data_IF_317877701787
#
_entry.id   IF_317877701787
#
_cell.length_a   1.000
_cell.length_b   1.000
_cell.length_c   1.000
_cell.angle_alpha   90.00
_cell.angle_beta   90.00
_cell.angle_gamma   90.00
#
_symmetry.space_group_name_H-M   'P 1'
#
loop_
_entity.id
_entity.type
_entity.pdbx_description
1 polymer ?
#
# COMPACT_ATOMS: atom_id res chain seq x y z
N UNK A 1 24.12 -11.10 55.07
CA UNK A 1 22.59 -10.18 54.68
C UNK A 1 21.96 -10.48 53.52
N UNK A 2 20.51 -11.56 53.42
CA UNK A 2 20.32 -12.08 52.43
C UNK A 2 18.99 -10.82 52.00
N UNK A 3 19.07 -10.17 51.14
CA UNK A 3 17.88 -9.37 50.60
C UNK A 3 16.67 -10.34 50.09
N UNK A 4 15.47 -10.18 50.61
CA UNK A 4 14.35 -11.00 50.28
C UNK A 4 13.86 -10.97 49.24
N UNK A 5 13.83 -12.08 48.11
CA UNK A 5 13.45 -12.19 46.65
C UNK A 5 11.80 -11.71 46.51
N UNK A 6 11.00 -11.26 47.88
CA UNK A 6 9.56 -10.81 48.16
C UNK A 6 9.23 -9.62 47.41
N UNK A 7 10.29 -8.37 46.89
CA UNK A 7 10.54 -7.19 46.69
C UNK A 7 10.28 -7.15 45.04
N UNK A 8 10.83 -7.81 44.52
CA UNK A 8 10.90 -7.64 42.86
C UNK A 8 9.69 -8.01 42.22
N UNK A 9 8.85 -8.63 42.95
CA UNK A 9 7.40 -9.14 42.45
C UNK A 9 6.33 -7.95 42.02
N UNK A 10 6.62 -6.84 42.74
CA UNK A 10 5.31 -5.56 42.91
C UNK A 10 5.95 -4.91 41.80
N UNK A 11 6.79 -4.24 40.89
CA UNK A 11 6.55 -3.93 39.37
C UNK A 11 6.19 -4.28 38.25
N UNK A 12 5.64 -5.70 38.42
CA UNK A 12 4.62 -6.13 36.76
C UNK A 12 3.35 -5.90 36.92
N UNK A 13 2.56 -5.38 37.87
CA UNK A 13 1.66 -4.63 37.58
C UNK A 13 0.95 -3.11 37.08
N UNK A 14 1.93 -2.66 37.57
CA UNK A 14 1.75 -1.14 37.03
C UNK A 14 1.67 -0.75 35.88
N UNK A 15 2.64 -1.25 35.21
CA UNK A 15 2.10 -0.90 33.50
C UNK A 15 1.05 -1.43 32.76
N UNK A 16 0.92 -2.29 32.94
CA UNK A 16 -0.67 -2.88 32.73
C UNK A 16 -2.00 -2.29 32.80
N UNK A 17 -1.82 -1.44 34.15
CA UNK A 17 -2.79 -1.07 34.39
C UNK A 17 -2.81 0.57 33.71
N UNK A 18 -1.68 1.04 33.71
CA UNK A 18 -1.95 2.37 33.35
C UNK A 18 -1.77 2.11 31.70
N UNK A 19 -1.34 1.47 30.52
CA UNK A 19 -1.71 0.60 29.38
C UNK A 19 -3.66 0.60 29.06
N UNK A 20 -4.02 0.00 30.06
CA UNK A 20 -5.32 0.12 30.26
C UNK A 20 -6.24 1.16 30.30
N UNK A 21 -5.73 2.11 30.75
CA UNK A 21 -6.38 3.10 31.66
C UNK A 21 -5.95 3.85 29.97
N UNK A 22 -4.66 4.10 29.65
CA UNK A 22 -4.92 4.86 28.28
C UNK A 22 -5.81 4.38 26.98
N UNK A 23 -5.39 3.12 27.37
CA UNK A 23 -6.57 2.14 26.45
C UNK A 23 -8.48 3.14 26.64
N UNK A 24 -8.69 2.53 27.61
CA UNK A 24 -9.79 2.68 28.11
C UNK A 24 -10.23 4.53 28.10
N UNK A 25 -9.08 5.73 28.01
CA UNK A 25 -9.03 7.05 27.77
C UNK A 25 -9.50 7.14 26.20
N UNK A 26 -8.51 6.46 25.38
CA UNK A 26 -8.61 6.47 24.20
C UNK A 26 -9.96 6.09 23.33
N UNK A 27 -10.62 4.66 23.67
CA UNK A 27 -11.77 4.46 23.27
C UNK A 27 -13.01 5.31 24.07
N UNK A 28 -12.91 5.47 25.10
CA UNK A 28 -13.48 6.77 25.65
C UNK A 28 -13.58 7.85 24.56
N UNK A 29 -13.07 8.91 24.55
CA UNK A 29 -12.39 9.79 23.39
C UNK A 29 -13.41 9.44 21.80
N UNK A 30 -12.84 8.41 21.34
CA UNK A 30 -13.49 7.37 20.04
C UNK A 30 -14.97 7.47 20.28
N UNK A 31 -15.57 6.70 21.17
CA UNK A 31 -16.89 7.06 21.59
C UNK A 31 -17.71 7.58 21.44
N UNK A 32 -17.17 9.22 22.59
CA UNK A 32 -17.97 10.39 22.84
C UNK A 32 -17.63 11.03 21.58
N UNK A 33 -17.58 11.15 20.65
CA UNK A 33 -16.83 11.58 19.27
C UNK A 33 -17.45 11.13 18.04
N UNK A 34 -18.34 10.19 18.36
CA UNK A 34 -18.96 10.03 16.57
C UNK A 34 -19.98 10.57 16.09
N UNK A 35 -19.57 11.62 14.96
CA UNK A 35 -19.87 12.77 14.58
C UNK A 35 -19.73 13.79 13.67
N UNK A 36 -18.43 14.37 14.41
CA UNK A 36 -18.01 15.29 14.25
C UNK A 36 -17.01 15.78 13.12
N UNK A 37 -16.86 14.56 12.44
CA UNK A 37 -15.59 15.29 11.30
C UNK A 37 -14.33 15.43 11.45
N UNK A 38 -14.07 14.62 12.77
CA UNK A 38 -12.10 14.89 13.16
C UNK A 38 -11.65 13.64 13.04
N UNK A 39 -12.26 12.61 12.42
CA UNK A 39 -11.60 11.47 12.20
C UNK A 39 -10.38 11.05 11.36
N UNK A 40 -9.75 12.53 10.88
CA UNK A 40 -8.64 12.20 10.28
C UNK A 40 -7.58 12.75 11.58
N UNK A 41 -8.31 13.90 12.24
CA UNK A 41 -7.00 14.40 13.29
C UNK A 41 -6.81 13.48 14.31
N UNK A 42 -7.64 12.49 14.45
CA UNK A 42 -7.90 11.77 15.80
C UNK A 42 -6.94 10.36 15.16
N UNK A 43 -6.91 10.37 13.84
CA UNK A 43 -6.19 8.85 12.94
C UNK A 43 -4.42 9.57 13.18
N UNK A 44 -4.49 10.74 12.84
CA UNK A 44 -3.46 11.19 12.76
C UNK A 44 -2.47 11.68 14.14
N UNK A 45 -3.11 11.41 15.46
CA UNK A 45 -2.70 11.77 16.62
C UNK A 45 -2.97 10.11 17.32
N UNK A 46 -3.66 8.83 16.76
CA UNK A 46 -3.43 7.78 17.14
C UNK A 46 -2.19 7.36 16.57
N UNK A 47 -1.80 7.28 15.16
CA UNK A 47 -0.74 7.01 14.86
C UNK A 47 0.67 7.46 15.60
N UNK A 48 0.59 8.84 16.00
CA UNK A 48 1.50 9.24 16.61
C UNK A 48 1.59 8.79 18.09
N UNK A 49 1.07 8.19 18.69
CA UNK A 49 0.38 7.68 20.01
C UNK A 49 1.30 5.85 19.59
N UNK A 50 0.82 5.49 18.64
CA UNK A 50 1.14 4.35 18.40
C UNK A 50 2.89 4.01 17.75
N UNK A 51 3.20 5.14 17.14
CA UNK A 51 4.87 5.60 16.76
C UNK A 51 5.26 5.65 18.60
N UNK A 52 4.91 6.39 18.90
CA UNK A 52 5.59 6.97 20.41
C UNK A 52 5.70 5.32 21.20
N UNK A 53 4.73 4.50 21.08
CA UNK A 53 4.66 2.98 21.67
C UNK A 53 5.30 1.68 21.27
N UNK A 54 5.84 2.32 20.03
CA UNK A 54 7.11 1.29 19.19
C UNK A 54 5.94 0.14 18.63
N UNK A 55 4.82 0.10 18.25
CA UNK A 55 3.78 -0.88 18.19
C UNK A 55 3.81 -1.05 16.27
N UNK A 56 4.41 0.11 15.86
CA UNK A 56 4.09 -0.01 14.59
C UNK A 56 5.14 -0.73 13.78
N UNK A 57 5.07 -1.52 12.84
CA UNK A 57 5.92 -1.77 11.38
C UNK A 57 6.65 -0.18 11.32
N UNK A 58 8.06 -0.66 10.46
CA UNK A 58 8.57 0.38 10.13
C UNK A 58 7.84 0.59 8.73
N UNK A 59 7.14 -0.02 8.19
CA UNK A 59 6.08 -0.20 6.49
C UNK A 59 5.08 1.07 7.46
N UNK A 60 4.20 0.86 8.24
CA UNK A 60 3.42 1.28 9.08
C UNK A 60 3.77 3.07 8.79
N UNK A 61 5.24 2.96 9.42
CA UNK A 61 5.78 4.07 10.22
C UNK A 61 6.18 5.09 8.33
N UNK A 62 6.62 4.50 7.50
CA UNK A 62 6.87 4.87 6.12
C UNK A 62 5.21 5.53 5.41
N UNK A 63 4.93 4.80 5.34
CA UNK A 63 3.00 4.79 5.14
C UNK A 63 2.14 5.81 5.75
N UNK A 64 2.74 6.78 6.75
CA UNK A 64 2.03 7.63 6.79
C UNK A 64 3.43 9.04 7.09
N UNK A 65 4.73 8.74 7.26
CA UNK A 65 5.30 9.75 7.48
C UNK A 65 5.52 10.84 5.77
N UNK A 66 5.91 12.25 6.46
CA UNK A 66 5.74 13.07 5.28
C UNK A 66 6.99 12.21 4.00
N UNK A 67 6.86 13.12 3.09
CA UNK A 67 8.03 12.41 1.40
C UNK A 67 9.51 12.74 2.44
N UNK A 68 9.26 14.14 2.56
CA UNK A 68 10.88 14.85 2.83
C UNK A 68 11.05 14.33 3.86
N UNK A 69 10.60 13.80 5.27
CA UNK A 69 11.32 12.58 6.01
C UNK A 69 11.52 11.67 5.74
N UNK A 70 11.01 11.13 4.64
CA UNK A 70 11.09 9.52 4.60
C UNK A 70 12.88 9.55 3.41
N UNK A 71 12.56 10.39 2.55
CA UNK A 71 13.83 10.91 1.20
C UNK A 71 15.53 10.82 2.36
N UNK A 72 15.33 11.85 3.50
CA UNK A 72 16.36 12.19 4.74
C UNK A 72 16.79 10.91 5.09
N UNK A 73 15.46 9.79 5.65
CA UNK A 73 16.17 8.69 5.93
C UNK A 73 16.50 7.69 5.07
N UNK A 74 18.16 7.99 4.98
CA UNK A 74 18.68 7.11 3.82
C UNK A 74 19.19 5.72 4.48
N UNK A 75 18.76 5.41 5.61
CA UNK A 75 18.86 3.91 6.00
C UNK A 75 18.06 3.17 6.08
N UNK A 76 16.93 3.40 5.80
CA UNK A 76 15.83 2.61 5.27
C UNK A 76 15.69 2.85 4.06
N UNK A 77 16.50 2.93 3.41
CA UNK A 77 16.15 3.14 1.88
C UNK A 77 16.08 1.54 0.82
N UNK A 78 17.05 1.14 1.34
CA UNK A 78 16.98 -0.63 1.34
C UNK A 78 15.54 -0.95 1.91
N UNK A 79 15.39 -1.04 2.86
CA UNK A 79 13.76 -1.64 3.51
C UNK A 79 12.48 -0.90 2.83
N UNK A 80 12.50 0.09 2.40
CA UNK A 80 11.50 0.75 1.70
C UNK A 80 11.49 0.26 0.38
N UNK A 81 12.81 -0.02 -0.37
CA UNK A 81 12.77 -0.57 -1.55
C UNK A 81 12.36 -2.23 -1.72
N UNK A 82 12.18 -3.09 -0.53
CA UNK A 82 11.81 -4.56 0.15
C UNK A 82 10.69 -4.61 -0.09
N UNK A 83 10.05 -3.55 0.62
CA UNK A 83 8.60 -3.64 1.29
C UNK A 83 8.04 -2.99 -0.34
N UNK A 84 8.35 -2.29 -1.34
CA UNK A 84 7.49 -1.63 -2.58
C UNK A 84 7.60 -3.08 -3.26
N UNK A 85 8.99 -4.24 -3.30
CA UNK A 85 8.93 -5.14 -3.82
C UNK A 85 8.29 -6.46 -3.77
N UNK A 86 7.76 -6.34 -2.12
CA UNK A 86 7.06 -6.96 -1.51
C UNK A 86 5.23 -7.15 -2.20
N UNK A 87 5.32 -5.81 -1.87
CA UNK A 87 3.54 -5.56 -2.26
C UNK A 87 3.11 -5.80 -3.82
N UNK A 88 4.33 -5.38 -4.33
CA UNK A 88 4.07 -5.96 -5.70
C UNK A 88 4.23 -7.81 -5.88
N UNK A 89 5.21 -8.17 -5.50
CA UNK A 89 5.43 -9.72 -5.81
C UNK A 89 3.73 -10.93 -5.06
N UNK A 90 3.04 -9.89 -3.86
CA UNK A 90 1.74 -10.42 -3.77
C UNK A 90 0.66 -10.28 -4.27
N UNK A 91 0.60 -9.10 -5.34
CA UNK A 91 0.02 -9.13 -6.66
C UNK A 91 0.29 -10.14 -7.44
N UNK A 92 1.63 -10.18 -7.73
CA UNK A 92 1.76 -11.33 -8.76
C UNK A 92 1.07 -12.53 -7.78
N UNK A 93 1.64 -13.01 -6.83
CA UNK A 93 1.12 -14.24 -6.36
C UNK A 93 -0.67 -14.44 -6.09
N UNK A 94 -1.16 -13.51 -5.82
CA UNK A 94 -2.39 -13.52 -6.39
C UNK A 94 -2.74 -14.79 -7.49
N UNK A 95 -2.42 -14.42 -8.74
CA UNK A 95 -2.54 -14.64 -9.94
C UNK A 95 -1.99 -16.25 -9.95
N UNK A 96 -0.96 -16.54 -9.42
CA UNK A 96 -0.49 -17.85 -9.28
C UNK A 96 -1.04 -18.78 -8.42
N UNK A 97 -0.90 -18.17 -7.31
CA UNK A 97 -1.51 -19.31 -5.53
C UNK A 97 -3.26 -19.75 -5.87
N UNK A 98 -4.12 -18.81 -6.89
CA UNK A 98 -4.88 -18.57 -6.50
C UNK A 98 -5.80 -19.68 -8.11
N UNK A 99 -4.30 -20.31 -8.97
CA UNK A 99 -4.13 -21.03 -9.91
C UNK A 99 -5.07 -20.82 -10.82
N UNK A 100 -5.06 -19.09 -11.79
CA UNK A 100 -6.08 -18.93 -12.22
C UNK A 100 -5.55 -19.40 -14.18
N UNK A 101 -6.41 -19.89 -14.67
CA UNK A 101 -6.67 -20.24 -16.59
C UNK A 101 -6.19 -19.23 -17.00
N UNK A 102 -5.87 -18.91 -17.82
CA UNK A 102 -5.46 -17.96 -19.15
C UNK A 102 -6.76 -17.19 -19.65
N UNK A 103 -8.42 -18.00 -19.73
CA UNK A 103 -9.56 -17.56 -19.66
C UNK A 103 -9.85 -16.14 -18.87
N UNK A 104 -9.80 -17.09 -17.38
CA UNK A 104 -9.77 -16.40 -16.23
C UNK A 104 -9.25 -15.25 -16.30
N UNK A 105 -8.10 -15.26 -16.26
CA UNK A 105 -7.26 -13.60 -15.83
C UNK A 105 -7.33 -13.00 -17.63
N UNK A 106 -7.32 -13.04 -19.05
CA UNK A 106 -7.85 -12.34 -19.74
C UNK A 106 -9.25 -11.58 -19.50
N UNK A 107 -10.04 -12.85 -19.18
CA UNK A 107 -11.92 -11.71 -18.34
C UNK A 107 -11.62 -10.84 -16.98
N UNK A 108 -10.48 -11.11 -16.32
CA UNK A 108 -10.49 -10.33 -15.19
C UNK A 108 -9.98 -9.23 -15.67
N UNK A 109 -8.46 -9.46 -16.49
CA UNK A 109 -7.85 -7.58 -17.08
C UNK A 109 -8.50 -7.60 -18.07
N UNK A 110 -9.95 -7.76 -19.03
CA UNK A 110 -10.17 -7.09 -20.27
C UNK A 110 -9.78 -7.26 -21.07
N UNK A 111 -8.72 -7.96 -21.30
CA UNK A 111 -7.79 -7.74 -22.29
C UNK A 111 -6.97 -9.35 -22.59
N UNK A 112 -7.01 -9.61 -24.15
CA UNK A 112 -6.22 -10.96 -24.18
C UNK A 112 -4.76 -10.99 -24.36
N UNK A 113 -4.20 -9.72 -24.16
CA UNK A 113 -2.70 -9.47 -24.38
C UNK A 113 -2.29 -9.84 -22.69
N UNK A 114 -1.14 -10.46 -22.57
CA UNK A 114 -0.17 -10.78 -21.69
C UNK A 114 1.18 -10.09 -21.16
N UNK A 115 1.31 -8.94 -21.99
CA UNK A 115 2.30 -7.74 -21.59
C UNK A 115 1.56 -6.39 -21.41
N UNK A 116 1.97 -5.52 -21.16
CA UNK A 116 1.77 -3.96 -21.08
C UNK A 116 0.54 -3.69 -20.19
N UNK A 117 -0.07 -4.26 -19.47
CA UNK A 117 -1.43 -5.00 -18.90
C UNK A 117 -1.65 -3.04 -17.54
N UNK A 118 -1.93 -2.17 -17.92
CA UNK A 118 -2.10 -1.00 -16.77
C UNK A 118 -3.27 -1.81 -15.78
N UNK A 119 -3.10 -2.27 -14.59
CA UNK A 119 -3.46 -2.45 -13.54
C UNK A 119 -3.87 -1.19 -12.80
N UNK A 120 -3.52 -0.55 -12.70
CA UNK A 120 -4.10 1.45 -12.42
C UNK A 120 -2.81 2.08 -12.49
N UNK A 121 -3.08 3.53 -11.69
CA UNK A 121 -2.67 4.35 -11.11
C UNK A 121 -3.21 4.92 -9.80
N UNK A 122 -2.37 5.13 -8.73
CA UNK A 122 -2.50 6.00 -7.65
C UNK A 122 -2.90 7.43 -7.85
N UNK A 123 -3.97 8.20 -7.59
CA UNK A 123 -4.80 8.99 -8.28
C UNK A 123 -5.15 9.96 -6.70
N UNK A 124 -4.34 11.36 -6.49
CA UNK A 124 -4.41 11.52 -5.13
C UNK A 124 -5.44 12.95 -6.01
N UNK A 125 -6.47 13.21 -4.82
CA UNK A 125 -7.67 14.44 -5.15
C UNK A 125 -7.04 15.63 -4.50
N UNK A 126 -7.86 16.83 -5.05
CA UNK A 126 -7.45 18.08 -3.94
C UNK A 126 -7.59 18.22 -2.81
N UNK A 127 -8.38 17.43 -2.68
CA UNK A 127 -8.44 17.35 -1.21
C UNK A 127 -7.50 16.33 0.16
N UNK A 128 -6.95 15.39 -0.94
CA UNK A 128 -5.22 14.60 -0.22
C UNK A 128 -5.77 13.39 -0.41
N UNK A 129 -7.01 13.15 -0.38
CA UNK A 129 -7.41 11.71 -0.82
C UNK A 129 -6.91 10.90 -2.20
N UNK A 130 -5.78 9.72 -1.71
CA UNK A 130 -5.45 8.97 -2.40
C UNK A 130 -5.80 7.41 -2.92
N UNK A 131 -6.58 7.54 -4.22
CA UNK A 131 -7.15 6.35 -4.45
C UNK A 131 -5.95 5.64 -5.77
N UNK A 132 -6.43 3.99 -6.20
CA UNK A 132 -6.42 3.41 -6.78
C UNK A 132 -7.06 3.25 -7.87
N UNK A 133 -6.92 3.89 -9.17
CA UNK A 133 -8.10 2.94 -10.41
C UNK A 133 -7.31 2.92 -11.64
N UNK A 134 -7.70 1.54 -11.84
CA UNK A 134 -7.26 1.20 -13.54
C UNK A 134 -8.37 2.03 -14.55
N UNK A 135 -9.29 3.05 -14.30
CA UNK A 135 -10.04 3.67 -15.13
C UNK A 135 -9.75 5.06 -15.03
N UNK A 136 -9.61 5.72 -15.92
CA UNK A 136 -9.73 7.33 -16.06
C UNK A 136 -10.94 7.83 -16.61
N UNK A 137 -12.11 7.50 -15.87
CA UNK A 137 -13.11 7.85 -16.26
C UNK A 137 -13.71 9.67 -15.70
N UNK A 138 -13.30 10.23 -17.25
CA UNK A 138 -13.68 11.83 -17.15
C UNK A 138 -15.41 12.02 -16.71
N UNK A 139 -16.03 11.15 -16.11
CA UNK A 139 -17.06 11.67 -15.07
C UNK A 139 -17.25 11.75 -13.80
N UNK A 140 -16.31 11.86 -13.18
CA UNK A 140 -15.55 11.85 -11.76
C UNK A 140 -16.17 10.47 -10.94
N UNK A 141 -16.52 9.72 -11.68
CA UNK A 141 -17.07 8.83 -10.88
C UNK A 141 -15.52 7.38 -10.88
N UNK A 142 -15.06 7.11 -9.85
CA UNK A 142 -13.99 6.28 -9.18
C UNK A 142 -14.76 5.06 -9.45
N UNK A 143 -14.02 3.61 -10.61
CA UNK A 143 -14.68 2.45 -10.31
C UNK A 143 -13.25 2.30 -8.82
N UNK A 144 -14.01 1.90 -7.53
CA UNK A 144 -12.96 1.91 -6.88
C UNK A 144 -12.52 0.08 -7.05
N UNK A 145 -11.20 -0.04 -7.46
CA UNK A 145 -10.65 -1.64 -7.85
C UNK A 145 -10.07 -1.47 -6.31
N UNK A 146 -10.43 -1.58 -5.46
CA UNK A 146 -9.82 -2.13 -3.76
C UNK A 146 -9.86 -3.42 -4.13
N UNK A 147 -10.12 -3.66 -4.79
CA UNK A 147 -9.35 -5.81 -5.20
C UNK A 147 -7.97 -5.99 -5.38
N UNK A 148 -7.17 -4.85 -5.98
CA UNK A 148 -5.81 -4.56 -5.78
C UNK A 148 -4.78 -4.51 -4.67
N UNK A 149 -5.58 -3.59 -4.17
CA UNK A 149 -5.01 -3.75 -2.26
C UNK A 149 -5.28 -4.85 -1.56
N UNK A 150 -6.25 -5.32 -2.10
CA UNK A 150 -7.15 -6.71 -1.32
C UNK A 150 -5.62 -7.92 -1.77
N UNK A 151 -5.45 -7.65 -3.22
CA UNK A 151 -4.24 -8.58 -3.71
C UNK A 151 -3.13 -8.44 -3.32
N UNK A 152 -2.96 -7.38 -2.93
CA UNK A 152 -0.94 -6.69 -2.68
C UNK A 152 -0.87 -6.90 -0.77
N UNK A 153 -2.09 -7.12 -0.26
CA UNK A 153 -2.16 -6.60 1.36
C UNK A 153 -2.44 -7.96 1.80
N UNK A 154 -3.21 -8.88 1.12
CA UNK A 154 -4.42 -10.32 1.42
C UNK A 154 -5.35 -9.98 2.43
N UNK A 155 -5.78 -8.95 2.24
CA UNK A 155 -7.20 -8.07 3.13
C UNK A 155 -8.14 -9.12 2.16
N UNK A 156 -9.29 -9.15 3.31
CA UNK A 156 -10.14 -9.81 2.97
C UNK A 156 -11.13 -9.08 1.82
N UNK A 157 -11.50 -9.94 0.73
CA UNK A 157 -12.61 -9.19 -0.07
C UNK A 157 -13.64 -8.14 0.39
N UNK A 158 -13.75 -6.70 -0.04
CA UNK A 158 -14.21 -5.67 0.45
C UNK A 158 -13.80 -4.95 1.61
N UNK A 159 -12.72 -5.45 2.22
CA UNK A 159 -12.22 -4.64 2.78
C UNK A 159 -11.82 -3.09 2.21
N UNK A 160 -12.33 -2.57 2.75
CA UNK A 160 -11.98 -0.75 2.32
C UNK A 160 -10.66 -0.53 2.44
N UNK A 161 -9.96 -0.37 1.19
CA UNK A 161 -8.62 0.23 1.02
C UNK A 161 -8.16 1.39 2.17
N UNK A 162 -7.46 0.99 2.74
CA UNK A 162 -6.85 2.90 3.46
C UNK A 162 -6.02 3.83 2.79
N UNK A 163 -7.25 4.72 2.32
CA UNK A 163 -6.95 5.73 1.67
C UNK A 163 -5.71 6.73 2.05
N UNK A 164 -5.66 7.20 3.38
CA UNK A 164 -4.69 7.59 4.15
C UNK A 164 -3.11 7.01 4.31
N UNK A 165 -3.14 5.93 3.76
CA UNK A 165 -1.78 4.95 3.75
C UNK A 165 -0.96 5.04 2.47
N UNK A 166 0.25 5.55 2.71
CA UNK A 166 1.29 5.56 1.09
C UNK A 166 1.48 3.88 1.06
N UNK A 167 1.13 3.27 -0.12
CA UNK A 167 1.67 1.96 -0.31
C UNK A 167 3.26 1.09 -0.86
N UNK A 168 3.99 2.52 -2.03
CA UNK A 168 4.46 2.56 -2.22
C UNK A 168 5.77 3.55 -1.71
N UNK A 169 6.40 3.21 -1.35
CA UNK A 169 7.80 4.00 -0.23
C UNK A 169 8.76 3.91 -0.75
N UNK A 170 9.83 3.31 -1.70
CA UNK A 170 11.36 3.59 -2.17
C UNK A 170 11.25 4.88 -2.83
N UNK A 171 12.72 5.06 -3.07
CA UNK A 171 13.25 6.70 -3.42
C UNK A 171 12.88 6.83 -4.69
N UNK A 172 12.49 5.71 -5.44
CA UNK A 172 12.16 5.57 -7.14
C UNK A 172 10.59 5.75 -6.67
N UNK A 173 9.67 5.15 -6.35
CA UNK A 173 8.96 5.63 -5.92
C UNK A 173 7.91 6.76 -5.79
N UNK A 174 9.02 7.42 -4.69
CA UNK A 174 9.21 8.71 -4.15
C UNK A 174 9.07 9.97 -5.36
N UNK A 175 10.38 9.98 -5.79
CA UNK A 175 10.96 10.92 -6.47
C UNK A 175 10.22 10.51 -8.07
N UNK A 176 9.26 9.85 -8.48
CA UNK A 176 8.17 10.02 -9.59
C UNK A 176 7.49 9.70 -9.53
N UNK A 177 6.55 10.19 -8.23
CA UNK A 177 5.65 11.20 -7.87
C UNK A 177 5.08 12.48 -8.41
N UNK A 178 4.41 11.77 -9.89
CA UNK A 178 2.48 12.71 -10.27
C UNK A 178 3.24 13.40 -11.14
N UNK A 179 2.01 13.51 -12.04
CA UNK A 179 1.85 14.50 -13.05
C UNK A 179 0.53 15.37 -13.03
N UNK A 180 0.32 16.39 -12.88
CA UNK A 180 -1.13 17.18 -12.80
C UNK A 180 -1.30 16.63 -14.17
N UNK A 181 -2.67 15.98 -14.13
CA UNK A 181 -3.00 15.83 -15.56
C UNK A 181 -4.57 16.98 -15.89
N UNK A 182 -4.98 16.99 -16.21
CA UNK A 182 -6.22 17.91 -16.49
C UNK A 182 -7.36 16.71 -17.36
N UNK A 183 -7.80 16.24 -16.43
CA UNK A 183 -8.87 15.35 -17.07
C UNK A 183 -10.50 16.24 -16.46
N UNK A 184 -11.28 16.66 -17.82
CA UNK A 184 -12.66 16.91 -18.07
C UNK A 184 -12.48 18.20 -17.37
N UNK A 185 -11.43 18.81 -16.89
CA UNK A 185 -11.41 20.66 -16.69
C UNK A 185 -11.16 20.82 -15.19
N UNK A 186 -10.93 18.63 -14.43
CA UNK A 186 -10.54 18.85 -13.05
C UNK A 186 -9.19 18.79 -13.13
N UNK A 187 -8.24 19.65 -12.59
CA UNK A 187 -6.50 18.65 -12.23
C UNK A 187 -6.27 17.90 -11.14
N UNK A 188 -6.51 16.79 -11.43
CA UNK A 188 -5.92 15.50 -10.89
C UNK A 188 -4.61 15.08 -10.40
N UNK A 189 -3.85 14.61 -9.47
CA UNK A 189 -2.69 14.30 -9.27
C UNK A 189 -2.88 13.23 -9.59
N UNK A 190 -2.39 12.40 -10.31
CA UNK A 190 -2.08 11.15 -11.18
C UNK A 190 -0.68 10.69 -10.82
N UNK A 191 -0.81 9.83 -9.76
CA UNK A 191 0.92 9.00 -8.95
C UNK A 191 1.55 7.82 -9.74
N UNK A 192 2.10 7.24 -9.25
CA UNK A 192 2.88 5.78 -9.46
C UNK A 192 1.60 5.10 -10.50
N UNK A 193 1.77 4.39 -11.62
CA UNK A 193 0.92 2.97 -11.66
C UNK A 193 1.84 1.65 -11.78
N UNK A 194 0.87 1.03 -11.63
CA UNK A 194 1.19 -0.69 -11.33
C UNK A 194 0.93 -1.29 -12.97
N UNK A 195 1.71 -2.10 -13.39
CA UNK A 195 1.98 -2.61 -14.83
C UNK A 195 2.28 -3.80 -14.59
N UNK A 196 1.25 -4.81 -15.04
CA UNK A 196 1.75 -6.24 -15.55
C UNK A 196 2.36 -6.06 -16.84
N UNK A 197 3.95 -6.37 -16.94
CA UNK A 197 4.61 -6.36 -18.07
C UNK A 197 5.02 -7.92 -18.53
N UNK A 198 4.45 -8.83 -18.22
CA UNK A 198 4.15 -10.23 -18.62
C UNK A 198 3.55 -11.13 -17.99
N UNK A 199 3.20 -12.04 -18.65
CA UNK A 199 2.50 -13.17 -17.90
C UNK A 199 2.74 -14.38 -18.96
N UNK A 200 3.20 -15.48 -18.18
CA UNK A 200 3.56 -17.13 -18.84
C UNK A 200 2.87 -17.77 -18.30
N UNK A 201 2.32 -18.77 -19.32
CA UNK A 201 1.73 -20.18 -18.63
C UNK A 201 2.14 -21.29 -19.28
N UNK A 202 1.79 -22.32 -18.04
CA UNK A 202 2.20 -23.68 -18.19
C UNK A 202 2.12 -24.53 -19.56
N UNK A 203 0.94 -23.67 -20.35
CA UNK A 203 0.99 -24.45 -21.73
C UNK A 203 0.27 -23.95 -22.34
N UNK A 204 -0.32 -24.71 -23.64
CA UNK A 204 -1.26 -24.43 -24.63
C UNK A 204 -2.54 -24.10 -24.47
N UNK A 205 -3.51 -23.10 -24.74
CA UNK A 205 -5.05 -23.13 -24.77
C UNK A 205 -5.50 -22.50 -23.67
N UNK A 206 -6.77 -22.33 -23.24
CA UNK A 206 -7.58 -21.09 -22.49
C UNK A 206 -7.72 -21.74 -20.98
N UNK A 207 -6.87 -23.06 -20.77
CA UNK A 207 -7.12 -23.98 -19.50
C UNK A 207 -5.75 -23.51 -19.34
N UNK A 208 -4.44 -22.99 -19.99
CA UNK A 208 -3.18 -23.13 -19.27
C UNK A 208 -3.28 -22.31 -18.25
N UNK A 209 -2.52 -22.42 -16.88
CA UNK A 209 -2.47 -21.93 -15.74
C UNK A 209 -1.11 -20.76 -16.13
N UNK A 210 -1.58 -19.86 -15.25
CA UNK A 210 0.02 -19.21 -14.81
C UNK A 210 1.26 -20.19 -13.99
N UNK A 211 2.19 -19.46 -14.97
CA UNK A 211 3.47 -19.97 -14.22
C UNK A 211 3.85 -18.72 -13.96
N UNK A 212 4.36 -17.68 -14.56
CA UNK A 212 5.21 -16.60 -14.08
C UNK A 212 4.26 -15.48 -14.46
N UNK A 213 4.14 -14.27 -13.58
CA UNK A 213 3.86 -13.05 -14.12
C UNK A 213 5.26 -11.84 -13.42
N UNK A 214 5.44 -10.96 -14.70
CA UNK A 214 6.37 -9.72 -14.22
C UNK A 214 5.31 -8.91 -13.98
N UNK A 215 5.58 -8.41 -13.02
CA UNK A 215 5.11 -6.93 -12.33
C UNK A 215 6.01 -5.60 -11.99
N UNK A 216 5.32 -4.31 -12.50
CA UNK A 216 6.41 -3.22 -12.43
C UNK A 216 5.94 -2.28 -11.97
N UNK A 217 6.36 -0.74 -11.34
CA UNK A 217 5.87 0.17 -10.83
C UNK A 217 6.24 0.81 -12.50
N UNK A 218 4.98 1.56 -13.00
CA UNK A 218 4.96 2.33 -14.10
C UNK A 218 5.00 4.08 -13.69
N UNK A 219 5.94 4.59 -13.90
CA UNK A 219 5.89 6.18 -13.55
C UNK A 219 4.54 6.69 -14.86
N UNK A 220 4.04 7.09 -14.17
CA UNK A 220 3.21 7.45 -15.40
C UNK A 220 3.02 8.98 -16.33
N UNK A 221 4.18 9.35 -15.97
CA UNK A 221 4.79 10.78 -16.46
C UNK A 221 5.61 10.56 -17.52
N UNK A 222 5.96 9.59 -17.70
CA UNK A 222 7.43 8.99 -18.78
C UNK A 222 8.98 10.17 -18.38
N UNK A 223 8.77 10.53 -17.06
CA UNK A 223 10.25 10.45 -16.66
C UNK A 223 10.47 9.52 -15.73
N UNK A 224 11.38 9.03 -16.46
CA UNK A 224 12.49 8.16 -15.70
C UNK A 224 13.72 9.43 -14.83
N UNK A 225 13.23 9.53 -13.45
CA UNK A 225 14.29 10.38 -13.25
C UNK A 225 15.76 10.29 -13.16
N UNK A 226 16.78 10.92 -12.89
CA UNK A 226 18.06 11.22 -13.01
C UNK A 226 18.49 10.07 -12.03
N UNK A 227 18.80 9.15 -12.19
CA UNK A 227 19.41 8.19 -10.73
C UNK A 227 19.16 7.29 -9.99
N UNK A 228 18.08 6.74 -10.50
CA UNK A 228 16.64 5.50 -9.87
C UNK A 228 16.60 4.58 -11.45
N UNK A 229 17.13 3.48 -10.80
CA UNK A 229 16.81 2.70 -12.31
C UNK A 229 15.50 1.94 -11.84
N UNK A 230 14.18 2.47 -12.60
CA UNK A 230 13.18 1.26 -13.34
C UNK A 230 12.94 -0.15 -12.78
N UNK A 231 14.47 -0.83 -13.21
CA UNK A 231 14.67 -2.21 -12.62
C UNK A 231 14.56 -3.02 -11.46
N UNK A 232 14.62 -1.85 -10.22
CA UNK A 232 14.97 -1.86 -8.87
C UNK A 232 13.00 -2.29 -8.52
N UNK A 233 12.08 -1.73 -9.14
CA UNK A 233 10.44 -1.78 -8.92
C UNK A 233 9.91 -2.90 -9.56
N UNK A 234 11.05 -3.89 -10.80
CA UNK A 234 10.28 -4.57 -11.57
C UNK A 234 10.34 -6.61 -10.69
N UNK A 235 9.38 -6.68 -10.66
CA UNK A 235 9.24 -8.14 -9.62
C UNK A 235 8.38 -9.32 -10.33
N UNK A 236 9.69 -10.53 -10.83
CA UNK A 236 8.98 -11.83 -11.36
C UNK A 236 8.53 -12.13 -10.34
N UNK A 237 7.59 -13.44 -10.21
CA UNK A 237 7.17 -13.88 -9.55
C UNK A 237 6.09 -15.26 -10.44
N UNK A 238 7.48 -16.07 -10.14
CA UNK A 238 7.09 -17.76 -10.17
C UNK A 238 6.64 -18.54 -9.50
N UNK A 239 5.23 -19.69 -10.42
CA UNK A 239 4.69 -20.68 -9.75
C UNK A 239 5.93 -22.11 -8.88
#
# INVERSE_FOLDING_TARGET
>A
MLMNLSDVRKQKGQGIVEYALLLAFILGIAIAMQGSGIDEAISNTFARVAHALGVETEQDKWATADINSIMDDKDSAAGRLKSDQDFLKNIGRYFIDNNFTREQIQTMLGTSNNSNVLLGNFIENNDGTTYFSNELRGDGSVPETGELFNWATGAAAGTQYDTSRRYLVSDYALHNIQSTTNIKGQNVVTGNGIKIMGITYDGNGKDAKVKSIRIAVNPNTGKTGEGYSRSDLDVTVNR
#
